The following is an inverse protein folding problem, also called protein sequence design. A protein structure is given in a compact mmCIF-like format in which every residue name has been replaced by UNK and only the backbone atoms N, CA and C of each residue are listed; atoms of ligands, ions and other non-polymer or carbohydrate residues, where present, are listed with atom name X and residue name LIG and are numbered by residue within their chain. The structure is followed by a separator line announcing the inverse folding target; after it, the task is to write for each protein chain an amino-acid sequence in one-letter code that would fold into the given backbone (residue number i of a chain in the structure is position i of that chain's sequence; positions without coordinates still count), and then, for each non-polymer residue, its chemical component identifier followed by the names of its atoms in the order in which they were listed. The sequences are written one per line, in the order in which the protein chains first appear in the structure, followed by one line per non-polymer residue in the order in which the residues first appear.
data_IF_876773841273
#
_entry.id   IF_876773841273
#
_cell.length_a   1.000
_cell.length_b   1.000
_cell.length_c   1.000
_cell.angle_alpha   90.00
_cell.angle_beta   90.00
_cell.angle_gamma   90.00
#
_symmetry.space_group_name_H-M   'P 1'
#
loop_
_entity.id
_entity.type
_entity.pdbx_description
1 polymer ?
#
# COMPACT_ATOMS: atom_id res chain seq x y z
N UNK A 1 10.46 -31.22 2.76
CA UNK A 1 9.53 -30.42 3.30
C UNK A 1 8.69 -29.26 2.43
N UNK A 2 8.01 -29.11 1.78
CA UNK A 2 7.44 -28.03 1.03
C UNK A 2 6.92 -26.75 1.63
N UNK A 3 7.60 -25.98 1.63
CA UNK A 3 6.83 -25.02 2.66
C UNK A 3 6.05 -23.89 1.15
N UNK A 4 5.08 -23.37 1.26
CA UNK A 4 4.02 -23.15 0.25
C UNK A 4 3.72 -21.72 0.97
N UNK A 5 3.13 -20.57 0.15
CA UNK A 5 2.98 -19.65 0.30
C UNK A 5 1.55 -19.20 -0.31
N UNK A 6 0.50 -18.43 0.05
CA UNK A 6 -0.54 -17.93 -0.49
C UNK A 6 -1.20 -16.56 -0.17
N UNK A 7 -1.25 -15.42 -1.19
CA UNK A 7 -1.95 -14.28 -0.53
C UNK A 7 -3.44 -14.34 0.07
N UNK A 8 -3.71 -13.66 0.94
CA UNK A 8 -5.08 -13.68 2.11
C UNK A 8 -5.30 -12.60 1.78
N UNK A 9 -5.06 -10.99 1.79
CA UNK A 9 -5.08 -10.00 1.41
C UNK A 9 -4.67 -9.11 1.32
N UNK A 10 -4.65 -7.86 0.42
CA UNK A 10 -4.01 -7.26 -0.62
C UNK A 10 -4.62 -5.67 0.22
N UNK A 11 -3.81 -4.85 0.49
CA UNK A 11 -4.35 -3.25 0.97
C UNK A 11 -3.66 -2.38 -0.11
N UNK A 12 -4.27 -1.32 -0.66
CA UNK A 12 -3.43 -0.34 -1.39
C UNK A 12 -3.41 0.96 -0.25
N UNK A 13 -1.99 1.17 -0.09
CA UNK A 13 -1.48 2.72 0.74
C UNK A 13 -1.32 3.44 0.10
N UNK A 14 -1.57 5.00 0.34
CA UNK A 14 -1.23 6.07 -0.28
C UNK A 14 -0.29 6.37 0.71
N UNK A 15 1.13 6.67 1.23
CA UNK A 15 1.48 7.29 1.75
C UNK A 15 1.77 9.01 1.30
N UNK A 16 1.56 9.79 1.79
CA UNK A 16 1.64 11.20 1.53
C UNK A 16 2.43 11.98 2.39
N UNK A 17 2.94 13.08 1.99
CA UNK A 17 3.66 14.01 2.95
C UNK A 17 2.91 15.05 4.18
N UNK A 18 3.74 14.99 5.38
CA UNK A 18 2.65 15.54 6.30
C UNK A 18 3.78 16.68 7.74
N UNK A 19 4.54 16.85 6.78
CA UNK A 19 5.31 17.64 6.96
C UNK A 19 6.64 17.45 7.78
N UNK A 20 7.02 18.25 8.47
CA UNK A 20 8.49 17.89 9.63
C UNK A 20 7.72 17.99 11.13
N UNK A 21 7.93 16.72 11.64
CA UNK A 21 7.44 17.06 13.25
C UNK A 21 8.68 18.08 14.59
N UNK A 22 8.02 17.90 15.25
CA UNK A 22 8.96 19.10 15.99
C UNK A 22 10.31 18.68 16.81
N UNK A 23 10.76 17.30 16.47
CA UNK A 23 11.80 16.41 16.56
C UNK A 23 12.49 16.47 15.43
N UNK A 24 12.32 17.13 14.29
CA UNK A 24 12.91 17.70 12.91
C UNK A 24 12.91 15.72 11.73
N UNK A 25 12.11 15.15 12.58
CA UNK A 25 11.60 13.53 11.64
C UNK A 25 10.82 14.11 10.53
N UNK A 26 10.39 13.62 9.27
CA UNK A 26 9.66 13.59 8.34
C UNK A 26 8.42 12.68 8.53
N UNK A 27 7.35 13.71 8.81
CA UNK A 27 6.19 12.88 8.83
C UNK A 27 5.24 12.05 7.83
N UNK A 28 4.23 11.03 7.78
CA UNK A 28 3.62 10.66 6.66
C UNK A 28 2.11 10.83 7.29
N UNK A 29 1.18 10.70 5.86
CA UNK A 29 -0.15 10.77 6.43
C UNK A 29 -0.54 9.25 5.21
N UNK A 30 -1.03 8.14 5.84
CA UNK A 30 -1.29 7.09 5.12
C UNK A 30 -2.76 7.63 5.04
N UNK A 31 -3.15 6.94 3.79
CA UNK A 31 -4.78 6.98 3.38
C UNK A 31 -4.55 5.31 2.86
N UNK A 32 -5.59 4.67 3.42
CA UNK A 32 -5.23 2.53 2.97
C UNK A 32 -6.98 2.69 2.24
N UNK A 33 -6.80 1.67 1.33
CA UNK A 33 -7.95 1.44 0.81
C UNK A 33 -7.76 -0.06 0.98
N UNK A 34 -8.68 -0.76 1.73
CA UNK A 34 -8.46 -2.14 1.99
C UNK A 34 -9.78 -3.17 1.22
N UNK A 35 -9.34 -4.38 0.91
CA UNK A 35 -9.93 -5.20 0.52
C UNK A 35 -9.62 -5.21 -1.22
N UNK A 36 -8.56 -4.79 -1.69
CA UNK A 36 -8.35 -5.01 -3.17
C UNK A 36 -8.11 -6.02 -3.56
N UNK A 37 -8.46 -6.51 -4.50
CA UNK A 37 -8.59 -7.98 -4.80
C UNK A 37 -7.17 -8.36 -5.21
N UNK A 38 -6.44 -9.55 -3.92
CA UNK A 38 -5.14 -10.00 -4.01
C UNK A 38 -4.94 -10.64 -5.61
N UNK A 39 -5.71 -10.95 -6.84
CA UNK A 39 -5.32 -11.38 -7.85
C UNK A 39 -5.00 -9.90 -8.91
N UNK A 40 -5.13 -8.64 -8.38
CA UNK A 40 -5.25 -7.77 -9.10
C UNK A 40 -3.25 -7.47 -9.51
N UNK A 41 -3.41 -6.80 -10.59
CA UNK A 41 -1.84 -6.49 -11.32
C UNK A 41 -1.50 -5.34 -10.40
N UNK A 42 -0.10 -5.43 -10.30
CA UNK A 42 0.92 -4.37 -9.90
C UNK A 42 0.16 -3.02 -10.74
N UNK A 43 0.74 -3.53 -12.09
CA UNK A 43 0.51 -2.42 -12.80
C UNK A 43 -1.25 -1.59 -12.73
N UNK A 44 -2.27 -2.36 -12.41
CA UNK A 44 -3.77 -1.94 -12.16
C UNK A 44 -3.56 -0.77 -10.77
N UNK A 45 -3.10 -1.49 -9.85
CA UNK A 45 -2.90 -1.19 -8.72
C UNK A 45 -2.56 0.22 -8.63
N UNK A 46 -1.30 0.60 -9.43
CA UNK A 46 -0.11 1.42 -9.35
C UNK A 46 -1.31 2.52 -10.35
N UNK A 47 -2.02 2.27 -11.37
CA UNK A 47 -2.90 3.27 -12.14
C UNK A 47 -3.87 3.76 -11.40
N UNK A 48 -4.41 3.25 -10.77
CA UNK A 48 -6.24 3.32 -9.99
C UNK A 48 -5.49 4.51 -8.63
N UNK A 49 -3.97 3.90 -7.73
CA UNK A 49 -3.02 5.09 -7.41
C UNK A 49 -3.19 6.17 -7.95
N UNK A 50 -2.46 6.40 -8.76
CA UNK A 50 -2.39 7.25 -10.10
C UNK A 50 -3.85 8.23 -9.53
N UNK A 51 -5.01 8.04 -10.09
CA UNK A 51 -6.02 8.55 -10.26
C UNK A 51 -6.62 9.18 -8.90
N UNK A 52 -6.23 8.20 -7.90
CA UNK A 52 -6.79 8.66 -6.66
C UNK A 52 -6.08 9.63 -6.06
N UNK A 53 -4.60 9.48 -6.29
CA UNK A 53 -3.92 10.69 -6.34
C UNK A 53 -3.84 12.22 -6.39
N UNK A 54 -4.69 12.09 -7.76
CA UNK A 54 -5.06 13.56 -8.26
C UNK A 54 -6.50 13.72 -7.56
N UNK A 55 -6.87 12.90 -6.48
CA UNK A 55 -7.75 13.34 -5.61
C UNK A 55 -7.25 14.01 -4.07
N UNK A 56 -5.76 14.13 -4.00
CA UNK A 56 -5.48 14.28 -2.51
C UNK A 56 -4.79 15.66 -2.40
N UNK A 57 -4.90 16.37 -1.76
CA UNK A 57 -4.30 17.71 -1.56
C UNK A 57 -2.85 17.26 -1.16
N UNK A 58 -2.16 16.15 -0.85
CA UNK A 58 -1.16 16.31 0.39
C UNK A 58 -0.46 15.76 -0.77
N UNK A 59 1.02 16.01 -1.38
CA UNK A 59 1.72 15.32 -2.03
C UNK A 59 2.02 13.46 -2.03
N UNK A 60 2.42 12.83 -2.70
CA UNK A 60 2.28 11.97 -2.67
C UNK A 60 3.98 11.36 -2.51
N UNK A 61 4.44 10.78 -1.76
CA UNK A 61 5.80 10.43 -1.46
C UNK A 61 6.02 8.82 -1.82
N UNK A 62 4.66 7.97 -1.73
CA UNK A 62 5.18 6.58 -1.97
C UNK A 62 3.55 5.82 -2.24
N UNK A 63 3.26 5.13 -3.42
CA UNK A 63 2.41 3.77 -3.58
C UNK A 63 2.66 2.56 -2.75
N UNK A 64 2.13 2.15 -1.96
CA UNK A 64 2.20 0.84 -1.81
C UNK A 64 1.36 -0.69 -1.62
N UNK A 65 1.94 -1.29 -2.60
CA UNK A 65 0.99 -2.45 -2.04
C UNK A 65 1.06 -3.55 -0.41
N UNK A 66 -0.12 -3.64 -0.43
CA UNK A 66 0.49 -4.65 1.31
C UNK A 66 -0.07 -5.66 1.24
N UNK A 67 0.38 -6.61 0.98
CA UNK A 67 -0.07 -8.19 0.99
C UNK A 67 0.46 -9.19 1.97
N UNK A 68 -1.01 -9.80 2.70
CA UNK A 68 -0.60 -10.56 3.76
C UNK A 68 -0.87 -11.94 3.24
N UNK A 69 0.55 -12.31 3.35
CA UNK A 69 0.83 -13.87 2.90
C UNK A 69 0.65 -15.13 4.42
N UNK A 70 0.30 -15.79 3.64
CA UNK A 70 -0.22 -17.27 4.86
C UNK A 70 1.07 -17.85 4.11
N UNK A 71 1.63 -18.88 5.08
CA UNK A 71 2.71 -19.61 5.09
C UNK A 71 2.39 -21.14 5.38
N UNK A 72 2.21 -21.88 4.93
CA UNK A 72 1.93 -23.46 5.27
C UNK A 72 3.14 -24.75 4.89
N UNK A 73 3.33 -25.51 5.73
CA UNK A 73 4.32 -26.39 5.29
C UNK A 73 3.30 -27.33 4.95
N UNK A 74 3.54 -28.55 3.92
CA UNK A 74 2.95 -29.28 3.20
C UNK A 74 3.71 -30.67 3.31
#
# INVERSE_FOLDING_TARGET
MAVSSSIVSTDLVLVMDNGIGAAGQQLFKNRSFKKVKPEAANEDIYAIAQDLLGLQDKTNVAVQRRDIVEIVNL
#
